data_IF_715389621817
#
_entry.id   IF_715389621817
#
_cell.length_a   1.000
_cell.length_b   1.000
_cell.length_c   1.000
_cell.angle_alpha   90.00
_cell.angle_beta   90.00
_cell.angle_gamma   90.00
#
_symmetry.space_group_name_H-M   'P 1'
#
loop_
_entity.id
_entity.type
_entity.pdbx_description
1 polymer ?
#
# COMPACT_ATOMS: atom_id res chain seq x y z
N UNK A 1 0.75 10.94 16.16
CA UNK A 1 -0.96 11.25 16.39
C UNK A 1 -1.07 10.05 16.91
N UNK A 2 -2.35 9.71 17.95
CA UNK A 2 -2.92 8.58 18.06
C UNK A 2 -3.82 8.46 17.01
N UNK A 3 -4.30 7.72 15.75
CA UNK A 3 -4.87 7.28 15.01
C UNK A 3 -6.28 7.18 15.13
N UNK A 4 -6.87 7.52 14.72
CA UNK A 4 -8.78 8.29 14.99
C UNK A 4 -9.24 6.65 14.72
N UNK A 5 -10.40 6.57 16.18
CA UNK A 5 -11.09 5.58 15.49
C UNK A 5 -12.23 5.22 16.50
N UNK A 6 -13.43 6.30 15.48
CA UNK A 6 -14.66 6.14 16.08
C UNK A 6 -15.13 5.29 17.31
N UNK A 7 -15.74 6.22 18.48
CA UNK A 7 -15.84 5.40 19.60
C UNK A 7 -16.44 4.02 19.15
N UNK A 8 -17.83 4.33 18.47
CA UNK A 8 -18.05 2.85 18.09
C UNK A 8 -18.04 1.77 17.35
N UNK A 9 -16.55 1.87 16.97
CA UNK A 9 -15.90 1.21 15.71
C UNK A 9 -14.45 0.99 16.69
N UNK A 10 -13.94 0.96 17.98
CA UNK A 10 -12.98 0.73 18.60
C UNK A 10 -12.65 -1.05 18.65
N UNK A 11 -13.91 -1.40 18.65
CA UNK A 11 -13.74 -2.66 19.01
C UNK A 11 -14.08 -3.60 17.22
N UNK A 12 -14.28 -2.96 16.34
CA UNK A 12 -14.44 -3.32 15.19
C UNK A 12 -12.87 -3.64 14.57
N UNK A 13 -12.14 -4.50 14.02
CA UNK A 13 -11.23 -4.92 13.09
C UNK A 13 -11.48 -4.98 12.17
N UNK A 14 -12.61 -4.86 11.83
CA UNK A 14 -12.37 -4.43 10.17
C UNK A 14 -12.43 -2.78 9.55
N UNK A 15 -12.70 -2.11 10.55
CA UNK A 15 -12.77 -0.69 10.24
C UNK A 15 -11.16 -0.48 9.47
N UNK A 16 -10.28 -1.00 9.98
CA UNK A 16 -8.77 -0.60 9.66
C UNK A 16 -8.87 -1.29 8.13
N UNK A 17 -9.80 -2.04 7.73
CA UNK A 17 -8.99 -2.41 6.31
C UNK A 17 -9.41 -1.50 4.91
N UNK A 18 -8.72 -1.67 3.99
CA UNK A 18 -8.83 -0.80 2.98
C UNK A 18 -10.29 -1.15 2.86
N UNK A 19 -11.03 0.38 2.14
CA UNK A 19 -12.42 0.03 1.27
C UNK A 19 -12.07 -0.18 -0.37
N UNK A 20 -12.89 -1.32 -0.90
CA UNK A 20 -13.06 -1.65 -2.27
C UNK A 20 -14.07 -0.31 -2.89
N UNK A 21 -13.70 -0.19 -4.28
CA UNK A 21 -14.69 0.60 -5.38
C UNK A 21 -14.65 2.08 -4.77
N UNK A 22 -16.05 2.77 -4.49
CA UNK A 22 -15.84 3.96 -4.09
C UNK A 22 -17.24 3.67 -2.75
N UNK A 23 -17.04 3.80 -1.84
CA UNK A 23 -17.65 3.53 -0.59
C UNK A 23 -19.24 5.28 -0.46
N UNK A 24 -19.67 4.71 0.09
CA UNK A 24 -21.27 5.48 0.11
C UNK A 24 -20.25 6.96 0.65
N UNK A 25 -19.56 6.76 1.95
CA UNK A 25 -18.80 8.12 2.64
C UNK A 25 -17.82 8.69 1.56
N UNK A 26 -17.56 8.39 0.65
CA UNK A 26 -16.51 8.68 -0.05
C UNK A 26 -16.74 9.46 -1.51
N UNK A 27 -18.34 8.99 -1.47
CA UNK A 27 -19.19 9.72 -2.36
C UNK A 27 -18.87 11.84 -3.09
N UNK A 28 -19.69 12.03 -1.66
CA UNK A 28 -19.44 13.39 -1.64
C UNK A 28 -18.28 14.14 -1.75
N UNK A 29 -16.99 13.85 -0.90
CA UNK A 29 -15.65 14.24 -0.92
C UNK A 29 -14.79 14.04 -2.91
N UNK A 30 -15.13 13.00 -2.84
CA UNK A 30 -14.79 12.52 -4.50
C UNK A 30 -15.25 13.41 -5.52
N UNK A 31 -17.45 13.55 -5.36
CA UNK A 31 -17.75 14.91 -6.22
C UNK A 31 -17.43 15.80 -6.29
N UNK A 32 -17.08 16.25 -4.95
CA UNK A 32 -16.15 17.32 -4.98
C UNK A 32 -14.89 18.01 -5.34
N UNK A 33 -14.24 16.71 -5.39
CA UNK A 33 -12.59 16.80 -5.85
C UNK A 33 -13.14 16.85 -7.97
N UNK A 34 -13.62 15.71 -8.20
CA UNK A 34 -14.76 15.77 -9.61
C UNK A 34 -14.73 17.28 -10.35
N UNK A 35 -15.74 18.02 -9.24
CA UNK A 35 -16.41 18.79 -9.94
C UNK A 35 -15.46 19.96 -9.85
N UNK A 36 -14.07 19.65 -9.64
CA UNK A 36 -13.36 21.35 -9.96
C UNK A 36 -13.00 21.02 -11.43
N UNK A 37 -13.27 20.01 -11.80
CA UNK A 37 -12.43 20.15 -13.09
C UNK A 37 -13.44 20.01 -14.14
N UNK A 38 -15.05 19.58 -13.55
CA UNK A 38 -16.51 19.68 -14.00
C UNK A 38 -16.50 21.13 -14.26
N UNK A 39 -16.09 22.29 -13.45
CA UNK A 39 -17.04 23.16 -13.45
C UNK A 39 -16.09 24.13 -13.98
N UNK A 40 -16.81 25.58 -14.78
CA UNK A 40 -15.84 26.87 -15.23
C UNK A 40 -15.42 27.66 -14.01
N UNK A 41 -14.39 28.82 -13.75
CA UNK A 41 -14.31 29.90 -12.52
C UNK A 41 -15.83 30.79 -12.34
N UNK A 42 -16.07 30.93 -11.48
CA UNK A 42 -17.42 31.81 -11.12
C UNK A 42 -18.65 31.08 -12.15
N UNK A 43 -18.76 30.35 -12.28
CA UNK A 43 -19.78 28.95 -11.93
C UNK A 43 -20.36 28.61 -13.21
N UNK A 44 -21.32 27.65 -13.70
CA UNK A 44 -21.36 26.90 -14.89
C UNK A 44 -21.14 25.71 -15.01
N UNK A 45 -21.05 24.90 -15.87
CA UNK A 45 -20.44 23.49 -16.02
C UNK A 45 -19.99 23.52 -17.09
N UNK A 46 -18.49 23.22 -17.43
CA UNK A 46 -17.75 23.16 -18.07
C UNK A 46 -17.80 21.83 -19.60
N UNK A 47 -18.66 22.37 -20.26
CA UNK A 47 -19.19 21.28 -21.82
C UNK A 47 -18.33 20.78 -22.13
N UNK A 48 -17.14 21.51 -22.34
CA UNK A 48 -16.37 20.98 -23.11
C UNK A 48 -15.67 19.81 -22.40
N UNK A 49 -15.24 19.72 -21.16
CA UNK A 49 -14.87 18.80 -20.38
C UNK A 49 -15.48 17.67 -20.48
N UNK A 50 -17.12 17.64 -20.41
CA UNK A 50 -17.66 17.09 -19.95
C UNK A 50 -17.98 16.00 -21.48
N UNK A 51 -18.02 16.71 -22.41
CA UNK A 51 -18.36 16.19 -24.15
C UNK A 51 -17.10 15.21 -23.46
N UNK A 52 -15.50 15.69 -23.42
CA UNK A 52 -14.56 15.17 -23.44
C UNK A 52 -14.65 13.56 -22.56
N UNK A 53 -15.33 13.84 -21.31
CA UNK A 53 -15.67 12.64 -20.75
C UNK A 53 -16.24 11.62 -21.08
N UNK A 54 -17.18 12.08 -21.80
CA UNK A 54 -18.42 10.84 -22.54
C UNK A 54 -17.81 10.27 -23.87
N UNK A 55 -16.75 10.83 -24.67
CA UNK A 55 -16.45 10.87 -25.21
C UNK A 55 -15.22 9.59 -24.80
N UNK A 56 -14.22 9.98 -24.18
CA UNK A 56 -12.69 9.22 -23.78
C UNK A 56 -13.27 7.93 -23.38
N UNK A 57 -14.56 7.87 -22.63
CA UNK A 57 -14.90 6.63 -21.28
C UNK A 57 -15.98 6.34 -22.56
N UNK A 58 -16.67 6.28 -23.67
CA UNK A 58 -17.27 5.85 -24.26
C UNK A 58 -18.57 5.53 -23.69
N UNK A 59 -19.37 6.61 -23.29
CA UNK A 59 -20.02 6.26 -22.20
C UNK A 59 -21.28 5.54 -23.16
N UNK A 60 -22.24 4.42 -22.64
CA UNK A 60 -23.00 4.02 -22.78
C UNK A 60 -24.43 3.54 -21.92
N UNK A 61 -25.12 4.26 -21.30
CA UNK A 61 -25.66 5.09 -22.78
C UNK A 61 -25.11 6.57 -23.06
N UNK A 62 -25.18 7.31 -23.60
CA UNK A 62 -24.29 8.64 -23.79
C UNK A 62 -25.18 9.50 -22.33
N UNK A 63 -25.15 10.59 -21.67
CA UNK A 63 -25.21 11.38 -21.09
C UNK A 63 -26.66 12.12 -21.69
N UNK A 64 -27.15 12.63 -20.81
CA UNK A 64 -28.41 13.27 -20.88
C UNK A 64 -28.47 14.77 -21.13
N UNK A 65 -28.16 14.79 -22.55
CA UNK A 65 -28.16 16.33 -22.94
C UNK A 65 -29.17 17.21 -22.91
N UNK A 66 -29.89 18.19 -21.96
CA UNK A 66 -30.28 18.56 -22.35
C UNK A 66 -29.94 20.35 -21.97
N UNK A 67 -29.06 20.56 -21.36
CA UNK A 67 -28.23 21.23 -21.15
C UNK A 67 -26.71 20.54 -20.02
N UNK A 68 -25.90 21.41 -20.08
CA UNK A 68 -24.73 21.11 -19.59
C UNK A 68 -24.66 20.83 -18.57
N UNK A 69 -25.82 21.17 -17.38
CA UNK A 69 -26.67 21.17 -16.04
C UNK A 69 -27.00 19.54 -15.77
N UNK A 70 -27.83 19.04 -16.90
CA UNK A 70 -28.58 17.99 -16.89
C UNK A 70 -27.36 16.97 -17.34
N UNK A 71 -26.40 16.89 -18.44
CA UNK A 71 -25.80 16.12 -18.26
C UNK A 71 -24.76 15.51 -17.30
N UNK A 72 -24.13 16.88 -16.62
CA UNK A 72 -23.52 17.00 -15.14
C UNK A 72 -24.35 16.28 -14.07
N UNK A 73 -25.51 16.28 -14.05
CA UNK A 73 -26.23 16.17 -13.15
C UNK A 73 -26.84 14.31 -13.46
N UNK A 74 -27.00 13.66 -14.53
CA UNK A 74 -27.24 12.47 -14.98
C UNK A 74 -25.53 11.86 -14.88
N UNK A 75 -24.61 12.40 -14.75
CA UNK A 75 -22.94 11.89 -14.42
C UNK A 75 -23.65 11.42 -13.13
N UNK A 76 -23.59 12.28 -12.07
CA UNK A 76 -23.87 12.26 -10.75
C UNK A 76 -24.75 11.16 -10.39
N UNK A 77 -25.65 11.28 -10.86
CA UNK A 77 -26.59 10.21 -10.62
C UNK A 77 -26.50 8.72 -10.72
N UNK A 78 -25.69 8.10 -11.78
CA UNK A 78 -24.78 7.11 -11.91
C UNK A 78 -24.45 6.94 -11.09
N UNK A 79 -23.12 8.00 -10.54
CA UNK A 79 -22.05 7.22 -9.75
C UNK A 79 -22.48 7.11 -8.42
N UNK A 80 -23.29 8.49 -8.10
CA UNK A 80 -24.26 8.40 -6.77
C UNK A 80 -25.13 7.21 -6.97
N UNK A 81 -25.70 6.74 -7.70
CA UNK A 81 -26.49 5.26 -8.26
C UNK A 81 -26.14 4.34 -8.20
N UNK A 82 -24.92 4.64 -7.65
CA UNK A 82 -23.83 2.87 -7.34
C UNK A 82 -23.17 2.38 -8.48
N UNK A 83 -22.81 3.34 -9.50
CA UNK A 83 -21.95 2.58 -10.59
C UNK A 83 -20.50 3.27 -10.20
N UNK A 84 -19.68 2.42 -9.37
CA UNK A 84 -18.29 2.50 -8.78
C UNK A 84 -17.41 2.54 -9.71
N UNK A 85 -17.43 1.80 -11.16
CA UNK A 85 -16.35 1.66 -12.37
C UNK A 85 -16.27 2.97 -13.03
N UNK A 86 -17.36 3.65 -13.40
CA UNK A 86 -17.75 5.05 -13.96
C UNK A 86 -17.33 6.13 -13.21
N UNK A 87 -17.51 6.05 -11.92
CA UNK A 87 -16.74 6.83 -10.29
C UNK A 87 -15.28 6.76 -10.33
N UNK A 88 -14.74 5.91 -10.58
CA UNK A 88 -13.44 5.57 -10.76
C UNK A 88 -12.46 6.17 -12.04
N UNK A 89 -13.55 5.92 -13.02
CA UNK A 89 -13.01 5.83 -14.59
C UNK A 89 -12.88 7.70 -14.91
N UNK A 90 -14.21 8.25 -14.19
CA UNK A 90 -13.95 9.56 -14.27
C UNK A 90 -12.86 10.24 -13.06
N UNK A 91 -12.57 9.35 -12.13
CA UNK A 91 -11.44 10.32 -10.93
C UNK A 91 -10.01 9.72 -12.29
N UNK A 92 -9.81 9.02 -12.67
CA UNK A 92 -8.34 8.62 -13.42
C UNK A 92 -8.21 9.38 -14.54
N UNK A 93 -9.16 9.75 -15.10
CA UNK A 93 -9.06 10.60 -16.46
C UNK A 93 -8.88 11.60 -16.04
N UNK A 94 -9.46 12.57 -15.12
CA UNK A 94 -9.70 14.26 -14.79
C UNK A 94 -8.36 14.06 -13.57
N UNK A 95 -7.49 12.76 -12.66
CA UNK A 95 -6.53 12.89 -12.29
C UNK A 95 -5.03 12.74 -13.39
N UNK A 96 -4.98 12.30 -14.95
CA UNK A 96 -4.49 12.06 -15.98
C UNK A 96 -4.28 13.85 -16.67
N UNK A 97 -5.35 14.23 -16.65
CA UNK A 97 -5.35 15.68 -17.46
C UNK A 97 -5.04 16.43 -16.53
N UNK A 98 -4.60 16.56 -14.93
CA UNK A 98 -4.37 17.45 -13.94
C UNK A 98 -2.72 17.41 -14.03
N UNK A 99 -1.84 19.15 -14.47
CA UNK A 99 -0.54 18.46 -13.67
C UNK A 99 -0.56 19.19 -12.79
N UNK A 100 -1.55 19.41 -11.88
CA UNK A 100 -1.34 20.50 -10.52
C UNK A 100 -0.92 19.22 -9.47
N UNK A 101 0.14 19.58 -8.90
CA UNK A 101 0.61 18.64 -7.66
C UNK A 101 -0.30 18.97 -6.69
N UNK A 102 -1.21 19.92 -6.64
CA UNK A 102 -2.30 19.95 -5.24
C UNK A 102 -3.27 19.52 -5.63
N UNK A 103 -4.03 19.10 -6.68
CA UNK A 103 -4.85 18.17 -7.14
C UNK A 103 -4.41 16.64 -6.74
N UNK A 104 -3.51 16.63 -7.14
CA UNK A 104 -2.90 15.07 -7.23
C UNK A 104 -2.92 14.90 -5.43
N UNK A 105 -2.51 15.94 -4.90
CA UNK A 105 -2.48 15.83 -3.11
C UNK A 105 -3.30 15.53 -2.60
N UNK A 106 -4.78 16.49 -2.45
CA UNK A 106 -5.73 16.45 -2.54
C UNK A 106 -6.63 15.21 -3.03
N UNK A 107 -6.60 14.85 -3.88
CA UNK A 107 -7.66 13.49 -4.05
C UNK A 107 -6.58 12.09 -3.43
N UNK A 108 -5.12 12.18 -2.97
CA UNK A 108 -4.81 11.23 -2.29
C UNK A 108 -4.91 11.20 -0.77
N UNK A 109 -4.87 12.63 -0.08
CA UNK A 109 -5.58 12.59 0.99
C UNK A 109 -6.99 12.45 1.51
N UNK A 110 -8.04 12.65 0.40
CA UNK A 110 -9.26 12.40 0.56
C UNK A 110 -9.03 10.76 0.40
N UNK A 111 -8.56 10.02 -0.58
CA UNK A 111 -8.35 8.14 -0.42
C UNK A 111 -7.89 7.93 0.52
N UNK A 112 -6.65 8.11 1.34
CA UNK A 112 -6.39 7.97 2.01
C UNK A 112 -7.12 8.23 3.67
N UNK A 113 -7.82 9.40 3.84
CA UNK A 113 -8.75 9.45 5.03
C UNK A 113 -10.15 8.48 4.91
N UNK A 114 -10.12 8.13 3.66
CA UNK A 114 -11.46 7.42 3.38
C UNK A 114 -11.13 5.83 3.49
N UNK A 115 -10.00 5.81 3.78
CA UNK A 115 -9.21 4.22 3.65
C UNK A 115 -9.70 3.64 2.41
N UNK A 116 -9.41 4.21 1.33
CA UNK A 116 -10.04 3.46 -0.49
C UNK A 116 -8.20 2.78 -0.74
N UNK A 117 -8.82 1.54 -1.00
CA UNK A 117 -7.76 0.33 -1.83
C UNK A 117 -7.36 1.46 -2.88
N UNK A 118 -7.70 2.20 -3.79
CA UNK A 118 -7.16 3.46 -4.51
C UNK A 118 -6.18 4.23 -4.43
N UNK A 119 -4.95 4.66 -4.94
CA UNK A 119 -4.45 5.30 -4.45
C UNK A 119 -3.80 6.15 -6.11
N UNK A 120 -3.38 7.60 -5.55
CA UNK A 120 -2.75 8.38 -6.03
C UNK A 120 -0.80 8.40 -6.83
N UNK A 121 -0.55 7.59 -8.10
CA UNK A 121 1.02 7.27 -8.66
C UNK A 121 1.09 8.32 -9.69
N UNK A 122 2.32 8.86 -9.63
CA UNK A 122 3.25 9.50 -10.67
C UNK A 122 3.23 8.71 -11.87
N UNK A 123 2.65 8.71 -13.05
CA UNK A 123 2.92 7.92 -14.19
C UNK A 123 4.36 8.84 -15.17
N UNK A 124 4.83 9.99 -14.84
CA UNK A 124 5.66 10.81 -15.40
C UNK A 124 5.84 12.15 -14.35
N UNK A 125 6.55 13.32 -14.65
CA UNK A 125 7.21 14.37 -14.14
C UNK A 125 5.99 15.26 -14.16
N UNK A 126 4.86 15.18 -14.97
CA UNK A 126 3.31 16.15 -14.97
C UNK A 126 2.32 15.06 -14.72
N UNK A 127 1.76 13.94 -14.56
CA UNK A 127 1.13 13.07 -14.65
C UNK A 127 1.34 12.09 -13.79
N UNK A 128 -0.16 11.83 -12.89
CA UNK A 128 -0.51 10.63 -12.32
C UNK A 128 -1.83 10.12 -12.72
N UNK A 129 -1.96 8.99 -12.14
CA UNK A 129 -3.08 7.98 -12.39
C UNK A 129 -3.22 7.13 -10.65
N UNK A 130 -4.65 7.13 -11.19
CA UNK A 130 -5.09 5.81 -10.11
C UNK A 130 -4.54 4.24 -10.60
N UNK A 131 -3.85 3.63 -9.22
CA UNK A 131 -3.55 2.60 -9.12
C UNK A 131 -4.35 1.96 -7.51
N UNK A 132 -4.12 0.28 -7.81
CA UNK A 132 -4.35 0.05 -6.60
C UNK A 132 -3.60 -0.08 -5.67
N UNK A 133 -3.86 -0.07 -4.29
CA UNK A 133 -2.44 -0.05 -3.16
C UNK A 133 -2.15 -1.54 -3.68
N UNK A 134 -1.61 -2.03 -3.91
CA UNK A 134 -0.69 -3.25 -4.36
C UNK A 134 -1.62 -4.50 -3.43
N UNK A 135 -2.54 -5.26 -3.33
CA UNK A 135 -3.35 -5.67 -2.50
C UNK A 135 -3.07 -7.15 -2.66
N UNK A 136 -3.96 -7.61 -4.02
CA UNK A 136 -4.24 -8.99 -3.92
C UNK A 136 -3.34 -10.29 -4.02
N UNK A 137 -2.16 -10.12 -5.42
CA UNK A 137 -1.72 -11.04 -4.91
C UNK A 137 -0.64 -11.33 -3.54
N UNK A 138 -0.55 -9.81 -3.11
CA UNK A 138 -0.03 -9.73 -1.72
C UNK A 138 -0.48 -10.34 -0.34
N UNK A 139 -1.78 -10.27 -0.40
CA UNK A 139 -2.63 -10.70 0.67
C UNK A 139 -2.76 -11.95 0.42
N UNK A 140 -3.15 -12.70 -0.56
CA UNK A 140 -2.86 -13.93 -0.95
C UNK A 140 -1.44 -14.67 -0.68
N UNK A 141 -0.62 -13.87 -1.00
CA UNK A 141 0.64 -14.51 -0.45
C UNK A 141 1.35 -14.90 1.15
N UNK A 142 -0.10 -13.77 1.49
CA UNK A 142 0.86 -13.43 3.63
C UNK A 142 -0.44 -14.76 3.59
N UNK A 143 -1.29 -14.92 3.07
CA UNK A 143 -2.47 -16.12 3.38
C UNK A 143 -1.50 -17.42 3.60
N UNK A 144 -0.57 -17.77 2.29
CA UNK A 144 -0.25 -19.05 1.79
C UNK A 144 0.85 -19.46 3.10
N UNK A 145 0.81 -18.23 3.62
CA UNK A 145 2.34 -18.59 5.16
C UNK A 145 1.48 -19.25 5.88
N UNK A 146 1.60 -20.01 5.90
CA UNK A 146 1.13 -21.53 6.44
C UNK A 146 0.85 -21.58 7.81
N UNK A 147 -0.05 -21.65 9.02
CA UNK A 147 -0.56 -22.13 10.15
C UNK A 147 0.87 -22.35 11.20
N UNK A 148 2.15 -22.58 10.36
CA UNK A 148 2.96 -23.24 11.77
C UNK A 148 4.13 -21.76 11.82
N UNK A 149 3.87 -20.79 11.29
CA UNK A 149 4.76 -19.75 11.64
C UNK A 149 3.59 -18.02 11.96
N UNK A 150 2.47 -18.40 12.76
CA UNK A 150 1.89 -17.91 13.23
C UNK A 150 2.24 -16.86 13.56
N UNK A 151 3.51 -16.59 14.05
CA UNK A 151 3.77 -15.21 14.59
C UNK A 151 4.36 -14.69 13.56
N UNK A 152 5.10 -15.20 12.44
CA UNK A 152 5.79 -14.22 11.38
C UNK A 152 4.56 -13.79 10.52
N UNK A 153 3.81 -14.68 10.47
CA UNK A 153 2.10 -14.64 9.47
C UNK A 153 1.31 -12.84 10.42
N UNK A 154 1.31 -13.28 11.74
CA UNK A 154 0.56 -11.90 12.15
C UNK A 154 1.83 -10.98 12.22
N UNK A 155 2.82 -11.00 12.15
CA UNK A 155 3.84 -9.32 11.84
C UNK A 155 3.72 -9.16 10.72
N UNK A 156 3.34 -10.08 9.30
CA UNK A 156 3.34 -9.95 8.19
C UNK A 156 1.68 -9.11 8.00
N UNK A 157 0.75 -9.73 8.61
CA UNK A 157 -0.33 -8.96 8.67
C UNK A 157 -0.51 -7.19 9.20
N UNK A 158 0.42 -7.34 10.06
CA UNK A 158 0.47 -5.93 11.06
C UNK A 158 1.11 -5.01 9.98
N UNK A 159 2.11 -5.26 9.66
CA UNK A 159 3.35 -4.89 8.58
C UNK A 159 2.63 -4.34 7.27
N UNK A 160 1.42 -5.12 6.50
CA UNK A 160 1.09 -4.99 5.80
C UNK A 160 -0.67 -3.65 5.64
N UNK A 161 -1.16 -3.96 6.94
CA UNK A 161 -2.30 -3.02 7.81
C UNK A 161 -1.74 -1.88 7.98
N UNK A 162 -0.47 -1.61 8.39
CA UNK A 162 0.22 -0.27 8.91
C UNK A 162 0.64 0.34 7.28
N UNK A 163 1.07 -0.37 6.11
CA UNK A 163 1.43 0.27 5.00
C UNK A 163 0.75 0.41 3.96
N UNK A 164 -0.60 -0.21 4.22
CA UNK A 164 -1.50 0.05 3.52
C UNK A 164 -3.13 0.46 3.46
N UNK A 165 -3.31 0.36 5.26
CA UNK A 165 -4.28 0.79 5.74
C UNK A 165 -4.88 1.71 5.66
N UNK A 166 -6.08 2.80 5.70
CA UNK A 166 -6.49 3.95 6.01
C UNK A 166 -5.18 4.79 6.56
N UNK A 167 -4.86 4.52 7.39
CA UNK A 167 -3.55 5.47 7.70
C UNK A 167 -2.29 4.81 8.02
N UNK A 168 -2.11 5.21 6.89
CA UNK A 168 -0.07 3.98 6.76
C UNK A 168 0.71 4.96 7.83
N UNK A 169 1.46 4.29 8.35
CA UNK A 169 2.70 4.34 9.46
C UNK A 169 3.81 3.68 8.49
N UNK A 170 4.51 3.93 8.02
CA UNK A 170 5.90 3.59 7.15
C UNK A 170 6.88 3.37 8.31
N UNK A 171 7.15 3.70 9.25
CA UNK A 171 8.01 3.09 10.35
C UNK A 171 7.57 1.69 11.00
N UNK A 172 6.17 2.34 11.14
CA UNK A 172 5.34 0.94 12.00
C UNK A 172 6.01 -0.78 11.14
N UNK A 173 5.32 -0.22 10.12
CA UNK A 173 4.74 -1.27 8.94
C UNK A 173 6.44 -1.30 8.63
N UNK A 174 7.47 -1.14 8.51
CA UNK A 174 8.93 -1.48 8.48
C UNK A 174 9.13 -2.61 9.53
N UNK A 175 9.33 -1.93 10.83
CA UNK A 175 9.09 -2.46 12.11
C UNK A 175 8.49 -3.88 12.22
N UNK A 176 7.26 -4.60 11.63
CA UNK A 176 6.92 -5.16 11.75
C UNK A 176 7.09 -6.32 10.67
N UNK A 177 7.67 -5.76 9.65
CA UNK A 177 8.01 -6.54 8.43
C UNK A 177 9.47 -7.23 8.88
N UNK A 178 10.12 -7.02 9.56
CA UNK A 178 11.55 -7.35 10.27
C UNK A 178 11.28 -8.07 10.78
N UNK A 179 10.21 -7.77 11.98
CA UNK A 179 9.71 -9.17 13.02
C UNK A 179 9.22 -9.84 12.35
N UNK A 180 8.57 -10.43 11.22
CA UNK A 180 8.17 -10.85 10.96
C UNK A 180 9.41 -12.01 10.25
N UNK A 181 10.12 -11.29 9.39
CA UNK A 181 11.43 -12.29 9.06
C UNK A 181 12.32 -12.68 10.32
N UNK A 182 12.51 -12.37 11.15
CA UNK A 182 12.89 -12.47 12.35
C UNK A 182 12.11 -13.93 12.85
N UNK A 183 11.09 -13.76 13.27
CA UNK A 183 10.01 -14.97 13.66
C UNK A 183 9.91 -16.33 12.56
N UNK A 184 10.16 -15.90 11.12
CA UNK A 184 10.49 -16.92 10.58
C UNK A 184 11.61 -17.76 10.26
N UNK A 185 12.77 -16.79 10.44
CA UNK A 185 14.13 -17.19 10.41
C UNK A 185 15.06 -18.43 12.02
N UNK A 186 14.39 -16.79 12.90
CA UNK A 186 14.42 -17.93 14.38
C UNK A 186 14.62 -19.65 14.53
N UNK A 187 13.65 -20.62 14.07
CA UNK A 187 13.35 -21.73 13.98
C UNK A 187 14.64 -22.50 13.10
N UNK A 188 15.19 -21.69 12.63
CA UNK A 188 16.25 -22.53 11.39
C UNK A 188 17.36 -22.45 11.73
N UNK A 189 18.01 -20.76 11.93
CA UNK A 189 19.22 -20.43 12.48
C UNK A 189 19.84 -20.58 13.69
N UNK A 190 18.94 -19.90 14.86
CA UNK A 190 19.10 -19.69 15.90
C UNK A 190 18.11 -20.85 17.02
N UNK A 191 17.80 -21.46 16.52
CA UNK A 191 16.74 -22.41 17.91
C UNK A 191 16.47 -22.42 18.98
N UNK A 192 17.73 -22.67 19.20
CA UNK A 192 18.02 -22.45 21.07
C UNK A 192 18.31 -21.21 21.31
N UNK A 193 18.60 -20.02 20.85
CA UNK A 193 18.54 -18.66 21.19
C UNK A 193 17.37 -17.82 21.64
N UNK A 194 16.75 -17.77 22.73
CA UNK A 194 15.68 -17.54 22.91
C UNK A 194 15.42 -15.51 22.25
N UNK A 195 16.88 -15.39 22.53
CA UNK A 195 16.91 -13.68 22.47
C UNK A 195 17.54 -13.28 20.67
N UNK A 196 17.59 -14.45 19.64
CA UNK A 196 17.69 -14.06 18.40
C UNK A 196 17.06 -12.71 17.69
N UNK A 197 17.80 -11.58 17.08
CA UNK A 197 17.76 -11.10 15.88
C UNK A 197 17.85 -10.89 15.04
N UNK A 198 17.19 -10.31 13.86
CA UNK A 198 18.05 -10.68 12.72
C UNK A 198 19.80 -9.78 12.50
N UNK A 199 20.00 -8.97 13.37
CA UNK A 199 21.29 -8.82 13.06
C UNK A 199 22.44 -10.11 13.10
N UNK A 200 22.35 -10.61 14.71
CA UNK A 200 22.17 -11.79 15.20
C UNK A 200 22.17 -13.14 14.00
N UNK A 201 21.24 -13.30 13.62
CA UNK A 201 20.53 -14.71 12.59
C UNK A 201 22.16 -14.10 11.05
N UNK A 202 22.19 -12.84 10.46
CA UNK A 202 23.07 -12.25 9.52
C UNK A 202 24.67 -12.82 10.22
N UNK A 203 24.59 -12.64 11.24
CA UNK A 203 25.78 -12.92 11.68
C UNK A 203 26.55 -14.17 11.83
N UNK A 204 25.20 -15.23 12.28
CA UNK A 204 25.44 -16.61 12.08
C UNK A 204 25.35 -17.19 10.95
N UNK A 205 24.79 -16.67 9.83
CA UNK A 205 24.50 -17.42 8.39
C UNK A 205 25.86 -16.82 7.74
N UNK A 206 26.60 -15.68 8.21
CA UNK A 206 27.64 -15.03 7.28
C UNK A 206 28.69 -15.43 7.81
N UNK A 207 28.94 -16.22 8.82
CA UNK A 207 30.22 -16.67 9.65
C UNK A 207 30.08 -18.21 9.35
N UNK A 208 29.24 -19.00 8.79
CA UNK A 208 29.16 -20.32 8.36
C UNK A 208 28.22 -20.63 7.05
N UNK A 209 28.50 -19.79 6.35
CA UNK A 209 28.05 -20.15 4.77
C UNK A 209 27.23 -21.19 4.64
N UNK A 210 28.66 -22.23 4.40
CA UNK A 210 28.17 -23.70 4.19
C UNK A 210 27.85 -24.44 4.87
N UNK A 211 27.17 -23.82 6.16
CA UNK A 211 25.88 -24.49 7.02
C UNK A 211 24.54 -24.43 6.91
N UNK A 212 24.25 -23.86 5.77
CA UNK A 212 23.15 -23.04 4.85
C UNK A 212 23.07 -23.40 3.41
N UNK A 213 21.34 -23.51 3.09
CA UNK A 213 21.33 -23.97 2.17
C UNK A 213 20.34 -23.30 1.16
N UNK A 214 20.71 -22.41 0.47
CA UNK A 214 19.52 -21.82 -0.34
C UNK A 214 18.98 -22.51 -1.74
N UNK A 215 17.86 -23.11 -2.06
CA UNK A 215 17.61 -23.37 -3.17
C UNK A 215 18.04 -22.98 -4.61
N UNK A 216 17.87 -21.74 -4.83
CA UNK A 216 17.79 -20.69 -5.98
C UNK A 216 19.69 -20.60 -6.08
N UNK A 217 20.54 -20.70 -5.21
CA UNK A 217 21.73 -20.68 -5.31
C UNK A 217 22.62 -21.67 -5.22
N UNK A 218 22.03 -22.78 -5.78
CA UNK A 218 22.84 -24.26 -5.92
C UNK A 218 23.29 -24.67 -4.45
N UNK A 219 22.83 -24.19 -2.92
CA UNK A 219 23.28 -24.13 -1.71
C UNK A 219 23.76 -22.85 -1.19
N UNK A 220 23.95 -21.61 -2.13
CA UNK A 220 24.78 -20.41 -1.14
C UNK A 220 23.84 -19.45 -0.80
N UNK A 221 23.70 -19.07 0.58
CA UNK A 221 23.34 -18.53 1.11
C UNK A 221 23.27 -16.91 1.45
N UNK A 222 24.26 -16.33 0.80
CA UNK A 222 24.49 -15.16 0.36
C UNK A 222 23.88 -13.93 -0.08
N UNK A 223 23.03 -14.52 -0.99
CA UNK A 223 22.21 -13.58 -1.36
C UNK A 223 20.78 -13.14 -0.11
N UNK A 224 20.38 -14.41 0.45
CA UNK A 224 19.69 -14.14 1.87
C UNK A 224 20.35 -13.51 2.98
N UNK A 225 21.42 -13.42 2.79
CA UNK A 225 22.10 -13.08 4.41
C UNK A 225 22.32 -11.09 3.72
N UNK A 226 22.11 -11.15 2.01
CA UNK A 226 22.06 -9.71 1.42
C UNK A 226 20.95 -8.94 1.97
N UNK A 227 20.08 -9.84 1.44
CA UNK A 227 18.61 -9.28 1.86
C UNK A 227 18.26 -9.09 3.31
N UNK A 228 18.34 -9.72 4.01
CA UNK A 228 18.34 -9.77 5.26
C UNK A 228 19.36 -8.41 5.76
N UNK A 229 20.28 -7.94 5.84
CA UNK A 229 21.39 -7.21 5.98
C UNK A 229 20.51 -6.02 5.34
N UNK A 230 20.08 -5.64 4.46
CA UNK A 230 19.73 -4.23 3.68
C UNK A 230 18.37 -4.24 4.17
N UNK A 231 17.75 -5.01 4.78
CA UNK A 231 16.16 -4.85 5.46
C UNK A 231 16.48 -4.25 6.88
N UNK A 232 17.73 -4.88 6.94
CA UNK A 232 18.43 -4.34 8.97
C UNK A 232 18.78 -3.24 8.89
N UNK A 233 19.94 -2.97 7.95
CA UNK A 233 20.49 -1.93 8.12
C UNK A 233 19.61 -0.52 7.80
N UNK A 234 18.66 -0.59 6.80
CA UNK A 234 17.91 0.66 6.17
C UNK A 234 16.98 0.85 7.28
N UNK A 235 16.49 0.49 8.49
CA UNK A 235 15.38 0.89 9.77
C UNK A 235 16.55 2.19 10.06
N UNK A 236 16.31 3.07 9.38
CA UNK A 236 16.71 4.39 10.32
C UNK A 236 16.42 5.19 11.79
N UNK A 237 14.90 5.17 11.51
CA UNK A 237 13.93 5.56 12.36
C UNK A 237 14.12 4.56 13.92
N UNK A 238 14.95 3.35 14.05
CA UNK A 238 15.22 2.26 14.57
C UNK A 238 15.84 2.65 16.09
N UNK A 239 16.79 3.79 15.77
CA UNK A 239 17.54 4.32 16.71
C UNK A 239 17.54 5.40 17.34
N UNK A 240 17.89 6.29 18.38
CA UNK A 240 17.55 8.08 18.33
C UNK A 240 19.22 8.09 17.54
N UNK A 241 19.55 9.02 17.08
CA UNK A 241 20.48 9.54 16.18
C UNK A 241 20.59 10.98 16.73
N UNK A 242 22.19 11.17 16.56
CA UNK A 242 22.39 13.14 17.19
C UNK A 242 22.73 13.99 15.43
N UNK A 243 22.46 13.25 14.70
CA UNK A 243 22.87 12.98 12.83
C UNK A 243 21.66 13.92 12.69
N UNK A 244 21.36 15.31 12.48
CA UNK A 244 20.26 16.01 12.15
C UNK A 244 19.70 15.62 10.20
N UNK A 245 20.92 14.78 9.74
CA UNK A 245 20.33 14.39 8.30
C UNK A 245 19.76 13.24 8.37
N UNK A 246 19.93 12.01 9.03
CA UNK A 246 18.92 11.18 8.97
C UNK A 246 17.54 11.49 9.50
N UNK A 247 16.80 10.82 8.35
CA UNK A 247 15.18 10.79 8.88
C UNK A 247 14.78 10.51 10.06
N UNK A 248 13.88 11.31 10.75
CA UNK A 248 13.22 10.70 11.75
C UNK A 248 12.33 9.62 11.34
N UNK A 249 11.68 9.24 10.44
CA UNK A 249 10.93 8.49 9.86
C UNK A 249 11.30 7.77 8.60
N UNK A 250 10.37 6.57 8.40
CA UNK A 250 10.73 5.88 7.06
C UNK A 250 9.82 6.18 6.38
N UNK A 251 10.51 6.18 5.02
CA UNK A 251 9.22 6.72 3.89
C UNK A 251 8.15 5.80 3.48
N UNK A 252 7.32 5.86 2.98
CA UNK A 252 6.09 4.84 2.25
C UNK A 252 7.04 4.11 1.38
N UNK A 253 7.55 4.21 0.58
CA UNK A 253 8.39 3.84 -0.59
C UNK A 253 9.14 2.94 -0.25
N UNK A 254 10.31 3.01 0.97
CA UNK A 254 11.05 2.38 1.93
C UNK A 254 10.31 1.24 2.95
N UNK A 255 9.06 1.30 3.44
CA UNK A 255 8.35 0.65 3.71
C UNK A 255 8.20 -0.50 2.96
N UNK A 256 7.53 0.46 1.77
CA UNK A 256 6.69 -0.57 0.46
C UNK A 256 8.21 -2.11 0.80
N UNK A 257 9.05 -1.29 -0.08
CA UNK A 257 10.53 -2.38 -0.68
C UNK A 257 10.93 -3.17 0.33
N UNK A 258 10.50 -2.51 1.77
CA UNK A 258 11.03 -3.73 2.89
C UNK A 258 9.83 -4.89 3.31
N UNK A 259 8.59 -4.18 2.87
CA UNK A 259 7.39 -5.06 3.20
C UNK A 259 7.60 -6.31 2.51
N UNK A 260 7.94 -6.15 1.00
CA UNK A 260 8.19 -7.24 -0.07
C UNK A 260 9.39 -8.29 -0.44
N UNK A 261 9.99 -7.76 0.11
CA UNK A 261 11.66 -8.09 0.73
C UNK A 261 11.41 -9.00 1.70
N UNK A 262 11.05 -8.78 2.93
CA UNK A 262 10.10 -9.25 4.13
C UNK A 262 9.38 -10.55 3.91
N UNK A 263 8.52 -10.24 2.95
CA UNK A 263 7.54 -11.17 2.64
C UNK A 263 8.38 -12.42 1.82
N UNK A 264 8.95 -12.12 0.64
CA UNK A 264 10.39 -12.53 0.21
C UNK A 264 11.58 -13.65 1.34
N UNK A 265 11.25 -12.71 1.93
CA UNK A 265 12.43 -13.84 2.80
C UNK A 265 11.13 -14.56 3.85
N UNK A 266 10.36 -14.19 4.23
CA UNK A 266 9.37 -15.39 5.37
C UNK A 266 9.40 -16.42 4.30
N UNK A 267 8.73 -16.43 3.21
CA UNK A 267 8.30 -17.30 2.19
C UNK A 267 9.83 -17.63 2.11
N UNK A 268 10.60 -17.81 1.93
CA UNK A 268 12.31 -18.73 1.80
C UNK A 268 12.15 -19.68 2.99
N UNK A 269 12.14 -18.77 4.58
CA UNK A 269 12.37 -19.58 5.78
C UNK A 269 11.23 -20.83 5.98
N UNK A 270 10.12 -20.11 5.80
CA UNK A 270 8.92 -20.76 6.28
C UNK A 270 8.66 -22.27 5.03
N UNK A 271 8.87 -21.91 3.83
CA UNK A 271 8.57 -23.18 2.72
C UNK A 271 9.81 -23.81 2.37
N UNK A 272 11.01 -23.92 3.44
CA UNK A 272 12.13 -24.84 3.79
C UNK A 272 13.09 -24.43 2.09
N UNK A 273 12.61 -23.35 1.27
CA UNK A 273 13.84 -22.77 0.75
C UNK A 273 15.33 -22.50 1.27
N UNK A 274 15.46 -22.24 2.43
CA UNK A 274 16.45 -22.21 3.37
C UNK A 274 16.26 -23.24 4.33
N UNK A 275 17.48 -23.68 4.60
CA UNK A 275 17.86 -25.44 5.18
C UNK A 275 19.04 -24.81 5.69
N UNK A 276 18.96 -25.76 6.93
CA UNK A 276 20.48 -26.42 7.42
C UNK A 276 20.98 -27.55 6.61
N UNK A 277 22.39 -27.79 5.90
CA UNK A 277 22.76 -28.05 4.81
C UNK A 277 22.74 -29.29 6.08
N UNK A 278 22.63 -30.60 5.47
CA UNK A 278 22.42 -31.87 6.28
C UNK A 278 24.56 -32.37 5.95
#
# INVERSE_FOLDING_TARGET
>A
MAKFVPLSRRDDPSWHEPAEGIPEYLLAPLWAWIGRFLMVPYGGVDESRLLEVQAVLRLAPPLKWSSAGSALGDLQNRIFGGDQELGLDVIDYLLQQSTDERDHADLEEILIRGGSVWQVRRKDDWTARLTRRVLEPTAEAIAMIRSDSERAHSHLRASWSELVGRHPNPSTAYREAVRAVEAAAKPIVSPADGRATLGRMIGEMGAKPAKWHFVVNEGDITPVVSMCKAIWSSQLDRHGTDDDSVPLSVSQEQADAAFHTALALVRMFTGGLVSRAS
#
